data_IF_790873759430
#
_entry.id   IF_790873759430
#
_cell.length_a   1.000
_cell.length_b   1.000
_cell.length_c   1.000
_cell.angle_alpha   90.00
_cell.angle_beta   90.00
_cell.angle_gamma   90.00
#
_symmetry.space_group_name_H-M   'P 1'
#
loop_
_entity.id
_entity.type
_entity.pdbx_description
1 polymer ?
#
# COMPACT_ATOMS: atom_id res chain seq x y z
N UNK A 1 -11.90 -8.72 -22.42
CA UNK A 1 -12.21 -8.07 -21.69
C UNK A 1 -11.75 -6.23 -21.67
N UNK A 2 -12.51 -5.96 -21.49
CA UNK A 2 -12.42 -4.51 -21.61
C UNK A 2 -11.19 -3.99 -20.26
N UNK A 3 -10.23 -3.00 -20.42
CA UNK A 3 -9.36 -2.26 -19.34
C UNK A 3 -9.65 -0.59 -19.63
N UNK A 4 -10.21 -0.32 -18.32
CA UNK A 4 -10.28 1.27 -18.13
C UNK A 4 -8.64 1.64 -17.76
N UNK A 5 -8.39 2.65 -18.95
CA UNK A 5 -6.67 3.70 -18.55
C UNK A 5 -7.05 4.81 -18.14
N UNK A 6 -6.48 5.04 -16.77
CA UNK A 6 -5.87 5.98 -16.31
C UNK A 6 -4.27 6.34 -16.85
N UNK A 7 -3.95 7.76 -17.65
CA UNK A 7 -2.76 7.74 -17.73
C UNK A 7 -2.56 9.06 -17.78
N UNK A 8 -1.26 9.33 -17.14
CA UNK A 8 -0.55 11.11 -17.28
C UNK A 8 -1.44 12.12 -16.30
N UNK A 9 -2.21 11.04 -15.13
CA UNK A 9 -2.65 11.87 -14.04
C UNK A 9 -2.42 12.43 -13.15
N UNK A 10 -2.86 13.72 -12.57
CA UNK A 10 -1.94 13.93 -10.85
C UNK A 10 -2.98 14.07 -10.21
N UNK A 11 -3.05 13.40 -9.09
CA UNK A 11 -4.16 13.12 -8.07
C UNK A 11 -3.47 13.96 -6.78
N UNK A 12 -3.68 15.09 -6.26
CA UNK A 12 -3.17 15.62 -5.09
C UNK A 12 -4.41 16.04 -4.22
N UNK A 13 -3.88 16.43 -2.98
CA UNK A 13 -4.41 17.29 -1.77
C UNK A 13 -5.70 16.75 -1.59
N UNK A 14 -6.28 15.56 -1.69
CA UNK A 14 -7.45 15.10 -1.45
C UNK A 14 -7.57 14.52 -0.19
N UNK A 15 -8.97 15.07 0.35
CA UNK A 15 -9.46 15.00 2.08
C UNK A 15 -9.75 13.84 1.99
N UNK A 16 -10.60 13.12 1.43
CA UNK A 16 -10.53 11.03 1.30
C UNK A 16 -9.88 10.84 0.23
N UNK A 17 -9.90 9.47 -0.02
CA UNK A 17 -8.68 8.95 -0.91
C UNK A 17 -9.47 9.44 -2.20
N UNK A 18 -7.70 9.66 -3.23
CA UNK A 18 -8.41 10.07 -4.35
C UNK A 18 -8.96 9.35 -5.30
N UNK A 19 -8.98 7.98 -5.39
CA UNK A 19 -9.64 7.08 -6.19
C UNK A 19 -9.97 5.99 -5.12
N UNK A 20 -11.37 5.24 -5.80
CA UNK A 20 -12.29 4.46 -5.40
C UNK A 20 -12.37 3.81 -6.70
N UNK A 21 -11.55 2.21 -6.34
CA UNK A 21 -11.86 1.40 -7.70
C UNK A 21 -12.89 0.20 -6.97
N UNK A 22 -13.99 0.60 -7.38
CA UNK A 22 -15.55 -0.53 -6.60
C UNK A 22 -15.50 -1.99 -8.00
N UNK A 23 -16.24 -2.96 -7.76
CA UNK A 23 -16.10 -3.86 -8.43
C UNK A 23 -16.78 -3.27 -10.00
N UNK A 24 -16.71 -3.47 -10.90
CA UNK A 24 -17.27 -3.44 -12.42
C UNK A 24 -17.87 -4.68 -12.72
N UNK A 25 -19.06 -4.21 -13.66
CA UNK A 25 -20.00 -5.05 -14.10
C UNK A 25 -19.32 -6.54 -14.73
N UNK A 26 -17.95 -6.38 -14.90
CA UNK A 26 -17.33 -7.81 -15.98
C UNK A 26 -16.04 -7.81 -15.21
N UNK A 27 -15.35 -9.11 -15.87
CA UNK A 27 -14.19 -8.90 -15.74
C UNK A 27 -13.01 -7.85 -15.69
N UNK A 28 -13.56 -6.73 -15.99
CA UNK A 28 -12.43 -5.72 -16.93
C UNK A 28 -11.49 -5.09 -15.29
N UNK A 29 -10.22 -4.86 -15.66
CA UNK A 29 -9.73 -4.59 -14.60
C UNK A 29 -9.21 -2.41 -15.19
N UNK A 30 -8.72 -2.04 -14.05
CA UNK A 30 -8.39 -0.62 -14.21
C UNK A 30 -7.06 -0.79 -13.61
N UNK A 31 -6.82 0.20 -15.24
CA UNK A 31 -4.57 0.33 -15.19
C UNK A 31 -4.35 1.79 -15.04
N UNK A 32 -3.74 1.79 -13.73
CA UNK A 32 -3.17 3.31 -13.45
C UNK A 32 -1.69 3.42 -14.25
N UNK A 33 -1.46 4.34 -15.17
CA UNK A 33 0.16 3.76 -15.53
C UNK A 33 0.76 5.56 -15.56
N UNK A 34 1.80 5.89 -15.48
CA UNK A 34 2.49 6.97 -15.00
C UNK A 34 1.13 8.14 -14.96
N UNK A 35 1.42 8.09 -13.42
CA UNK A 35 0.30 8.53 -12.42
C UNK A 35 0.91 9.21 -11.17
N UNK A 36 0.42 10.38 -10.48
CA UNK A 36 1.46 11.24 -9.19
C UNK A 36 -0.02 11.04 -8.24
N UNK A 37 0.24 10.51 -7.47
CA UNK A 37 -0.42 10.54 -6.39
C UNK A 37 -0.08 11.55 -4.95
N UNK A 38 -0.27 12.67 -4.77
CA UNK A 38 0.60 13.34 -4.06
C UNK A 38 -0.34 14.04 -2.87
N UNK A 39 -0.11 13.89 -1.41
CA UNK A 39 -0.66 14.20 -0.72
C UNK A 39 -1.85 14.37 -0.41
N UNK A 40 -2.43 12.90 -0.53
CA UNK A 40 -3.67 12.69 -0.63
C UNK A 40 -3.90 11.83 0.97
N UNK A 41 -5.22 11.91 1.51
CA UNK A 41 -5.18 11.54 2.85
C UNK A 41 -6.34 10.73 2.67
N UNK A 42 -6.48 9.82 3.37
CA UNK A 42 -7.80 8.70 3.45
C UNK A 42 -8.39 8.63 4.71
N UNK A 43 -9.18 7.11 4.80
CA UNK A 43 -9.38 6.17 5.78
C UNK A 43 -8.25 4.74 5.56
N UNK A 44 -9.07 4.39 4.12
CA UNK A 44 -8.60 2.87 3.72
C UNK A 44 -7.66 3.60 2.43
N UNK A 45 -6.33 3.94 2.28
CA UNK A 45 -5.98 4.25 1.33
C UNK A 45 -5.95 5.57 1.25
N UNK A 46 -4.63 6.29 1.05
CA UNK A 46 -4.82 7.89 1.09
C UNK A 46 -4.58 7.96 -0.58
N UNK A 47 -4.20 7.31 -1.40
CA UNK A 47 -4.67 7.13 -2.73
C UNK A 47 -5.50 6.73 -3.06
N UNK A 48 -5.50 5.15 -2.96
CA UNK A 48 -6.13 4.51 -4.36
C UNK A 48 -6.99 3.62 -3.16
N UNK A 49 -7.66 3.14 -3.38
CA UNK A 49 -8.74 2.07 -2.42
C UNK A 49 -8.73 1.09 -3.37
N UNK A 50 -8.47 0.11 -3.42
CA UNK A 50 -9.07 -1.38 -4.34
C UNK A 50 -10.08 -1.81 -3.37
N UNK A 51 -11.44 -1.92 -3.89
CA UNK A 51 -12.49 -2.85 -3.39
C UNK A 51 -12.84 -4.04 -3.47
N UNK A 52 -13.52 -4.71 -2.48
CA UNK A 52 -13.95 -6.25 -3.07
C UNK A 52 -13.95 -6.00 -4.47
N UNK A 53 -13.55 -7.41 -5.23
CA UNK A 53 -13.68 -7.87 -6.28
C UNK A 53 -13.55 -7.01 -7.74
N UNK A 54 -12.71 -5.76 -6.97
CA UNK A 54 -11.72 -5.05 -8.64
C UNK A 54 -10.65 -5.42 -8.54
N UNK A 55 -10.16 -5.19 -9.87
CA UNK A 55 -8.96 -5.86 -10.39
C UNK A 55 -8.21 -4.46 -10.59
N UNK A 56 -7.23 -4.29 -10.32
CA UNK A 56 -6.39 -3.01 -10.63
C UNK A 56 -5.50 -3.50 -11.27
N UNK A 57 -4.44 -2.68 -11.78
CA UNK A 57 -3.01 -2.57 -12.11
C UNK A 57 -1.93 -1.69 -11.84
N UNK A 58 -0.82 -1.21 -11.86
CA UNK A 58 -0.57 0.15 -11.54
C UNK A 58 1.19 -0.27 -12.39
N UNK A 59 1.28 0.88 -13.16
CA UNK A 59 2.81 0.94 -13.87
C UNK A 59 3.31 2.27 -13.59
N UNK A 60 4.53 2.44 -13.35
CA UNK A 60 5.43 3.71 -13.74
C UNK A 60 4.53 4.64 -12.77
N UNK A 61 4.33 4.86 -11.50
CA UNK A 61 3.62 5.80 -10.96
C UNK A 61 3.99 5.98 -9.54
N UNK A 62 3.88 7.49 -9.48
CA UNK A 62 4.78 7.73 -8.09
C UNK A 62 3.77 8.18 -7.11
N UNK A 63 3.72 7.42 -5.71
CA UNK A 63 3.23 7.61 -4.84
C UNK A 63 3.50 8.72 -3.56
N UNK A 64 3.57 9.29 -2.81
CA UNK A 64 4.27 10.69 -2.72
C UNK A 64 3.68 11.05 -1.50
N UNK A 65 3.85 11.06 0.04
CA UNK A 65 3.32 11.88 1.00
C UNK A 65 1.64 11.76 1.57
N UNK A 66 1.02 10.42 1.08
CA UNK A 66 -0.39 9.59 1.44
C UNK A 66 -0.04 9.71 2.49
N UNK A 67 -1.27 9.48 3.18
CA UNK A 67 -1.81 9.27 4.70
C UNK A 67 -3.11 8.76 4.64
N UNK A 68 -3.16 7.32 5.21
CA UNK A 68 -4.54 6.63 5.83
C UNK A 68 -4.42 6.17 6.95
N UNK A 69 -5.34 5.93 7.83
CA UNK A 69 -5.04 4.48 8.97
C UNK A 69 -4.88 3.36 8.33
N UNK A 70 -5.07 2.98 7.52
CA UNK A 70 -4.82 2.09 6.47
C UNK A 70 -4.32 1.78 5.22
N UNK A 71 -2.64 1.35 5.17
CA UNK A 71 -2.42 1.37 3.62
C UNK A 71 -2.13 3.11 3.25
N UNK A 72 -1.18 4.33 3.77
CA UNK A 72 -0.90 5.15 3.37
C UNK A 72 -1.11 5.75 2.39
N UNK A 73 -0.96 5.21 0.98
CA UNK A 73 -1.12 5.42 -0.61
C UNK A 73 -2.20 4.10 -0.54
N UNK A 74 -1.92 2.96 -0.74
CA UNK A 74 -2.82 2.02 -1.15
C UNK A 74 -3.31 1.20 -0.34
N UNK A 75 -4.42 0.64 -0.40
CA UNK A 75 -5.31 0.12 0.89
C UNK A 75 -6.20 -1.52 -0.46
N UNK A 76 -5.90 -2.67 0.01
CA UNK A 76 -6.60 -3.27 -1.13
C UNK A 76 -7.67 -4.01 0.00
N UNK A 77 -9.08 -4.07 -0.28
CA UNK A 77 -9.90 -4.47 0.74
C UNK A 77 -9.71 -6.31 0.47
N UNK A 78 -10.80 -6.97 1.27
CA UNK A 78 -10.66 -8.44 1.19
C UNK A 78 -11.42 -8.88 0.04
N UNK A 79 -10.95 -9.28 -0.98
CA UNK A 79 -11.46 -9.51 -2.10
C UNK A 79 -11.32 -8.80 -3.40
N UNK A 80 -10.52 -7.63 -3.18
CA UNK A 80 -9.90 -7.20 -3.99
C UNK A 80 -8.77 -7.83 -4.60
N UNK A 81 -8.76 -7.39 -6.05
CA UNK A 81 -6.98 -8.21 -6.94
C UNK A 81 -6.55 -6.93 -7.30
N UNK A 82 -5.16 -6.45 -6.68
CA UNK A 82 -4.44 -5.95 -7.53
C UNK A 82 -3.38 -6.62 -7.65
N UNK A 83 -3.42 -7.15 -9.40
CA UNK A 83 -2.66 -7.77 -10.38
C UNK A 83 -1.29 -7.48 -10.33
N UNK A 84 -0.96 -6.86 -10.39
CA UNK A 84 1.03 -5.82 -10.67
C UNK A 84 0.78 -4.58 -9.87
N UNK A 85 2.65 -4.22 -9.72
CA UNK A 85 2.64 -3.24 -9.35
C UNK A 85 3.98 -2.98 -10.23
N UNK A 86 4.34 -2.17 -11.13
CA UNK A 86 5.54 -2.19 -11.68
C UNK A 86 5.97 -0.99 -11.50
N UNK A 87 7.84 -0.72 -11.38
CA UNK A 87 8.28 0.46 -11.69
C UNK A 87 7.72 1.54 -11.06
N UNK A 88 7.45 1.42 -10.19
CA UNK A 88 6.34 2.47 -8.84
C UNK A 88 7.30 3.08 -7.97
N UNK A 89 7.02 4.26 -7.45
CA UNK A 89 7.64 4.63 -6.58
C UNK A 89 6.88 5.11 -4.91
N UNK A 90 7.17 4.54 -3.94
CA UNK A 90 6.01 4.94 -2.44
C UNK A 90 7.05 5.21 -1.25
N UNK A 91 6.86 6.79 -1.80
CA UNK A 91 7.62 7.51 -0.72
C UNK A 91 7.08 8.29 0.37
N UNK A 92 7.37 7.85 1.95
CA UNK A 92 6.96 8.92 2.45
C UNK A 92 5.18 8.75 2.66
N UNK A 93 4.71 7.26 2.84
CA UNK A 93 3.60 7.53 2.98
C UNK A 93 3.07 6.60 4.24
N UNK A 94 1.98 6.94 4.87
CA UNK A 94 1.42 6.61 6.17
C UNK A 94 2.29 7.14 7.27
N UNK A 95 2.88 8.83 7.23
CA UNK A 95 3.64 8.88 8.15
C UNK A 95 2.85 10.08 8.54
N UNK A 96 1.47 10.09 8.92
CA UNK A 96 0.85 11.12 9.00
C UNK A 96 0.29 10.95 10.63
N UNK A 97 0.50 12.24 11.05
CA UNK A 97 -0.15 12.36 12.93
C UNK A 97 -1.60 11.74 13.33
N UNK A 98 -2.19 10.02 13.52
CA UNK A 98 -3.21 10.16 13.47
C UNK A 98 -3.08 9.17 14.94
N UNK A 99 -3.99 9.34 15.82
CA UNK A 99 -3.79 8.71 17.12
C UNK A 99 -3.69 7.50 17.41
N UNK A 100 -4.28 6.52 16.55
CA UNK A 100 -4.76 5.11 16.29
C UNK A 100 -4.17 4.49 15.41
N UNK A 101 -3.79 3.24 15.54
CA UNK A 101 -3.56 1.94 14.96
C UNK A 101 -3.43 2.00 13.58
N UNK A 102 -2.16 2.43 13.17
CA UNK A 102 -2.13 2.80 11.80
C UNK A 102 -1.52 1.57 11.39
N UNK A 103 -1.68 0.67 9.97
CA UNK A 103 -1.33 -0.30 9.54
C UNK A 103 -0.69 -0.16 8.30
N UNK A 104 0.26 -0.98 7.44
CA UNK A 104 0.55 -0.98 6.26
C UNK A 104 1.29 0.63 5.62
N UNK A 105 2.41 0.94 6.32
CA UNK A 105 2.90 2.78 5.96
C UNK A 105 2.30 3.07 4.14
N UNK A 106 3.07 2.41 3.54
CA UNK A 106 2.33 2.30 1.81
C UNK A 106 1.02 1.94 1.42
N UNK A 107 0.95 0.21 1.56
CA UNK A 107 0.55 -1.00 1.32
C UNK A 107 -0.36 -1.38 2.29
N UNK A 108 -1.47 -1.75 2.36
CA UNK A 108 -2.03 -2.70 3.18
C UNK A 108 -3.14 -3.59 2.17
N UNK A 109 -2.46 -4.79 2.50
CA UNK A 109 -3.26 -6.02 1.67
C UNK A 109 -4.57 -5.92 3.17
N UNK A 110 -5.80 -6.24 2.96
CA UNK A 110 -6.74 -6.95 3.84
C UNK A 110 -7.32 -8.04 4.01
N UNK A 111 -7.32 -8.73 5.08
CA UNK A 111 -7.64 -9.88 5.54
C UNK A 111 -8.35 -10.27 4.18
N UNK A 112 -7.92 -11.24 3.46
CA UNK A 112 -8.43 -12.09 1.88
C UNK A 112 -8.37 -11.23 0.94
N UNK A 113 -7.25 -9.89 0.54
CA UNK A 113 -6.51 -9.70 -0.37
C UNK A 113 -6.35 -10.36 -1.52
N UNK A 114 -5.96 -9.72 -2.40
CA UNK A 114 -5.18 -10.46 -3.29
C UNK A 114 -4.20 -9.36 -3.88
N UNK A 115 -2.38 -9.42 -3.34
CA UNK A 115 -1.66 -8.58 -3.91
C UNK A 115 -0.48 -9.89 -4.69
N UNK A 116 -0.44 -9.60 -6.00
CA UNK A 116 -0.22 -10.88 -6.67
C UNK A 116 1.74 -10.37 -6.86
N UNK A 117 1.84 -9.18 -7.53
CA UNK A 117 3.27 -8.79 -7.82
C UNK A 117 3.35 -7.23 -7.26
N UNK A 118 4.79 -7.21 -6.81
CA UNK A 118 5.57 -5.98 -6.72
C UNK A 118 6.61 -6.22 -7.90
N UNK A 119 7.13 -5.84 -8.81
CA UNK A 119 8.24 -5.44 -9.67
C UNK A 119 9.06 -4.42 -9.98
N UNK A 120 9.97 -4.35 -9.62
CA UNK A 120 11.11 -3.34 -9.92
C UNK A 120 10.55 -1.93 -9.13
N UNK A 121 9.90 -2.38 -7.75
CA UNK A 121 9.16 -1.36 -7.01
C UNK A 121 10.37 -0.50 -6.12
N UNK A 122 10.15 0.65 -5.30
CA UNK A 122 11.00 1.24 -4.51
C UNK A 122 10.00 1.40 -3.66
N UNK A 123 9.87 1.24 -2.09
CA UNK A 123 9.59 1.92 -1.08
C UNK A 123 10.10 2.70 0.13
N UNK A 124 10.11 3.62 -0.03
CA UNK A 124 11.31 4.61 0.71
C UNK A 124 10.75 5.57 2.04
N UNK A 125 11.02 5.22 3.34
CA UNK A 125 10.44 6.21 4.00
C UNK A 125 9.28 6.45 4.62
N UNK A 126 9.03 4.84 4.25
CA UNK A 126 6.98 4.62 4.67
C UNK A 126 7.21 4.71 5.95
N UNK A 127 5.56 4.41 6.61
CA UNK A 127 4.93 4.52 8.02
C UNK A 127 5.99 4.81 8.81
N UNK A 128 6.94 6.13 8.74
CA UNK A 128 7.68 7.14 9.54
C UNK A 128 6.44 8.25 10.59
N UNK A 129 6.05 7.64 11.71
CA UNK A 129 5.52 8.24 12.87
C UNK A 129 6.25 9.12 13.68
N UNK A 130 7.33 9.40 13.47
CA UNK A 130 8.53 9.41 14.09
C UNK A 130 8.29 11.23 14.69
N UNK A 131 7.97 12.06 13.54
CA UNK A 131 7.54 13.23 13.91
C UNK A 131 6.20 13.68 14.84
N UNK A 132 5.93 12.47 15.50
CA UNK A 132 4.84 12.62 16.32
C UNK A 132 5.75 12.30 17.66
N UNK A 133 6.76 11.67 18.02
CA UNK A 133 7.48 11.37 19.35
C UNK A 133 8.41 12.22 19.47
N UNK A 134 8.68 13.36 19.04
CA UNK A 134 9.68 14.58 19.62
C UNK A 134 9.34 15.04 20.35
N UNK A 135 7.59 14.90 20.85
CA UNK A 135 7.45 16.35 22.00
C UNK A 135 6.49 15.75 22.77
N UNK A 136 6.82 14.08 22.93
CA UNK A 136 5.80 13.31 23.93
C UNK A 136 6.73 12.10 24.75
N UNK A 137 7.50 12.65 25.85
CA UNK A 137 7.95 11.64 26.49
C UNK A 137 7.27 10.45 27.27
N UNK A 138 6.51 9.44 25.97
CA UNK A 138 5.41 8.52 26.38
C UNK A 138 6.11 7.36 26.00
N UNK A 139 6.92 6.40 26.72
CA UNK A 139 6.90 5.31 26.74
C UNK A 139 5.65 4.33 27.16
N UNK A 140 4.56 4.08 26.19
CA UNK A 140 3.60 3.63 26.81
C UNK A 140 2.43 3.60 25.10
N UNK A 141 2.68 4.10 24.29
CA UNK A 141 1.14 4.05 23.41
C UNK A 141 1.42 2.64 22.19
N UNK A 142 0.87 1.71 22.54
CA UNK A 142 0.54 0.48 21.87
C UNK A 142 0.15 0.68 20.57
N UNK A 143 1.18 1.41 19.75
CA UNK A 143 1.33 1.65 18.48
C UNK A 143 1.80 0.19 17.61
N UNK A 144 0.83 -0.63 17.14
CA UNK A 144 1.03 -1.60 16.46
C UNK A 144 0.92 -1.19 15.08
N UNK A 145 1.97 -0.27 14.93
CA UNK A 145 2.34 0.22 13.36
C UNK A 145 3.06 -1.51 12.71
N UNK A 146 2.25 -1.93 11.76
CA UNK A 146 2.83 -3.19 11.07
C UNK A 146 3.04 -2.89 9.65
N UNK A 147 3.93 -3.21 9.15
CA UNK A 147 4.70 -3.33 7.76
C UNK A 147 4.65 -1.83 7.39
N UNK A 148 5.86 -1.14 7.64
CA UNK A 148 6.19 0.35 7.50
C UNK A 148 5.90 0.88 6.02
N UNK A 149 6.98 -0.63 4.96
CA UNK A 149 6.54 -0.40 3.32
C UNK A 149 5.30 -1.12 2.84
N UNK A 150 5.04 -2.23 3.04
CA UNK A 150 3.80 -2.74 3.10
C UNK A 150 3.54 -3.71 4.28
N UNK A 151 2.46 -4.05 4.03
CA UNK A 151 2.02 -5.35 4.73
C UNK A 151 0.95 -6.26 4.21
N UNK A 152 0.74 -7.60 4.13
CA UNK A 152 -0.08 -8.29 4.30
C UNK A 152 -0.73 -9.18 5.67
N UNK A 153 -2.19 -8.80 5.16
CA UNK A 153 -2.98 -9.72 6.29
C UNK A 153 -3.53 -11.01 5.81
N UNK A 154 -3.59 -12.06 6.24
CA UNK A 154 -4.65 -13.29 5.58
C UNK A 154 -4.53 -13.41 4.14
N UNK A 155 -3.39 -12.92 3.45
CA UNK A 155 -3.73 -12.66 1.52
C UNK A 155 -4.31 -14.56 1.03
N UNK A 156 -5.05 -13.65 0.19
CA UNK A 156 -6.13 -14.65 -0.51
C UNK A 156 -4.99 -15.58 -1.67
N UNK A 157 -3.63 -15.15 -2.14
CA UNK A 157 -3.35 -15.56 -3.53
C UNK A 157 -1.51 -15.68 -2.98
N UNK A 158 -0.84 -16.12 -3.87
CA UNK A 158 0.30 -15.60 -3.98
C UNK A 158 1.12 -14.53 -3.89
N UNK A 159 2.18 -14.01 -3.45
CA UNK A 159 3.02 -12.63 -3.62
C UNK A 159 4.30 -12.80 -4.14
N UNK A 160 4.76 -12.01 -4.96
CA UNK A 160 5.92 -12.08 -5.18
C UNK A 160 6.37 -10.50 -5.57
N UNK A 161 7.64 -10.32 -5.13
CA UNK A 161 8.49 -8.81 -4.92
C UNK A 161 10.01 -8.93 -5.46
N UNK A 162 10.09 -8.51 -6.16
CA UNK A 162 10.88 -8.78 -7.64
C UNK A 162 12.01 -7.31 -7.75
N UNK A 163 13.08 -7.45 -7.67
CA UNK A 163 13.69 -6.35 -8.05
C UNK A 163 13.80 -5.20 -7.24
N UNK A 164 12.80 -5.27 -6.43
CA UNK A 164 12.13 -4.46 -5.18
C UNK A 164 13.05 -3.79 -3.87
N UNK A 165 12.98 -2.44 -3.95
CA UNK A 165 13.44 -2.30 -2.99
C UNK A 165 12.71 -1.82 -1.20
N UNK A 166 13.40 -1.45 -0.22
CA UNK A 166 12.25 -1.43 0.86
C UNK A 166 13.11 -0.53 1.88
N UNK A 167 14.10 0.85 1.54
CA UNK A 167 14.68 1.60 2.21
C UNK A 167 13.84 2.11 3.60
N UNK A 168 14.77 2.69 5.05
CA UNK A 168 14.51 3.17 5.62
C UNK A 168 12.89 3.46 5.79
N UNK A 169 11.89 2.37 5.99
CA UNK A 169 10.41 1.83 6.18
C UNK A 169 10.55 1.89 7.63
N UNK A 170 9.07 2.58 8.50
CA UNK A 170 9.47 2.26 10.19
C UNK A 170 7.96 2.19 10.16
N UNK A 171 8.21 0.63 11.26
CA UNK A 171 6.88 0.61 11.89
C UNK A 171 7.47 -0.39 13.35
N UNK A 172 6.42 -0.72 13.73
CA UNK A 172 7.38 -1.27 15.18
C UNK A 172 6.98 -3.25 14.86
N UNK A 173 6.47 -3.45 13.82
CA UNK A 173 6.68 -4.83 13.72
C UNK A 173 6.82 -4.45 11.89
N UNK A 174 7.63 -5.25 11.52
CA UNK A 174 8.50 -5.37 10.02
C UNK A 174 8.57 -4.01 9.04
N UNK A 175 9.56 -3.95 9.46
CA UNK A 175 9.89 -1.86 9.21
C UNK A 175 9.66 -1.86 7.09
N UNK A 176 9.82 -2.77 6.72
CA UNK A 176 10.11 -2.84 5.12
C UNK A 176 8.83 -3.95 4.81
N UNK A 177 8.41 -4.69 5.84
CA UNK A 177 7.41 -5.76 5.17
C UNK A 177 6.81 -6.35 6.49
N UNK A 178 5.74 -7.11 6.23
CA UNK A 178 5.03 -7.44 7.16
C UNK A 178 4.31 -8.42 6.89
N UNK A 179 4.26 -9.52 7.08
CA UNK A 179 2.94 -10.98 7.02
C UNK A 179 2.23 -11.25 7.76
N UNK A 180 1.47 -12.07 7.85
CA UNK A 180 0.11 -12.29 9.19
C UNK A 180 -0.59 -13.28 8.42
N UNK A 181 -0.81 -14.48 9.24
CA UNK A 181 -2.26 -15.28 8.69
C UNK A 181 -1.59 -15.79 7.22
N UNK A 182 -0.54 -16.07 7.13
CA UNK A 182 -0.02 -16.97 5.54
C UNK A 182 -0.36 -18.27 5.80
N UNK A 183 -1.39 -18.57 5.29
CA UNK A 183 -1.84 -19.56 4.85
C UNK A 183 -0.73 -20.93 4.17
N UNK A 184 -0.51 -22.10 4.75
CA UNK A 184 0.91 -23.14 4.35
C UNK A 184 0.85 -23.06 3.04
N UNK A 185 -0.69 -23.17 2.11
CA UNK A 185 -0.38 -23.15 0.40
C UNK A 185 -0.44 -22.10 -0.49
N UNK A 186 0.20 -20.87 0.33
CA UNK A 186 0.06 -19.57 -0.28
C UNK A 186 1.44 -19.20 -0.28
N UNK A 187 2.19 -19.11 -1.50
CA UNK A 187 3.87 -18.98 -1.72
C UNK A 187 4.11 -17.10 -1.33
N UNK A 188 4.80 -16.80 -1.12
CA UNK A 188 5.62 -15.28 -0.76
C UNK A 188 7.17 -15.56 -0.96
N UNK A 189 7.40 -14.79 -2.39
CA UNK A 189 8.61 -14.85 -2.74
C UNK A 189 8.93 -13.89 -2.96
N UNK A 190 10.21 -13.52 -2.61
CA UNK A 190 11.10 -12.15 -2.59
C UNK A 190 12.47 -12.60 -3.43
N UNK A 191 12.83 -11.86 -4.71
CA UNK A 191 13.45 -12.46 -5.49
C UNK A 191 14.47 -10.93 -5.82
N UNK A 192 15.97 -11.03 -5.75
CA UNK A 192 16.26 -9.60 -6.28
C UNK A 192 16.11 -8.36 -5.32
N UNK A 193 15.52 -8.67 -3.61
CA UNK A 193 14.93 -7.54 -3.19
C UNK A 193 15.96 -6.90 -1.99
N UNK A 194 16.01 -5.54 -2.05
CA UNK A 194 16.64 -4.90 -0.75
C UNK A 194 15.88 -4.73 0.08
N UNK A 195 16.28 -4.70 1.61
CA UNK A 195 15.87 -4.14 2.86
C UNK A 195 16.51 -3.05 3.50
#
# INVERSE_FOLDING_TARGET
AGSVVIENVFFRNCRDTAVVVERPSDSTSVRFANCIFFNNSGTRGGALRVGSGARVVIENSLFLGNDAAQGGALFVEGGGLLISVTRSTFTRNGNGNRPWNMQGGAVYGDAGSCLQSFDTCQFDSNGDLSNTMSNSSSSGSNSTALGGGMVLVRPSCNCSVIDSSFTLNKATVGGGFAVSELDSTLELSLTDTNF
#
